data_IF_541018700322
#
_entry.id   IF_541018700322
#
_cell.length_a   1.000
_cell.length_b   1.000
_cell.length_c   1.000
_cell.angle_alpha   90.00
_cell.angle_beta   90.00
_cell.angle_gamma   90.00
#
_symmetry.space_group_name_H-M   'P 1'
#
loop_
_entity.id
_entity.type
_entity.pdbx_description
1 polymer ?
#
# COMPACT_ATOMS: atom_id res chain seq x y z
N UNK A 1 23.19 0.68 -12.09
CA UNK A 1 21.98 0.70 -11.43
C UNK A 1 20.85 0.89 -12.41
N UNK A 2 20.36 -0.05 -12.95
CA UNK A 2 19.10 0.71 -13.71
C UNK A 2 18.26 0.93 -13.01
N UNK A 3 17.91 2.02 -12.76
CA UNK A 3 16.86 2.55 -11.46
C UNK A 3 15.28 2.20 -12.48
N UNK A 4 14.12 1.99 -11.62
CA UNK A 4 12.84 1.59 -12.39
C UNK A 4 12.27 3.21 -12.46
N UNK A 5 11.28 3.42 -13.67
CA UNK A 5 10.89 4.20 -13.96
C UNK A 5 9.00 4.83 -12.78
N UNK A 6 9.12 5.55 -12.47
CA UNK A 6 7.87 5.63 -11.62
C UNK A 6 6.56 5.05 -12.96
N UNK A 7 6.68 4.90 -14.26
CA UNK A 7 5.79 4.26 -14.74
C UNK A 7 5.75 2.34 -14.79
N UNK A 8 7.21 1.92 -14.49
CA UNK A 8 7.07 0.79 -14.58
C UNK A 8 6.77 0.06 -13.25
N UNK A 9 7.16 1.27 -11.81
CA UNK A 9 6.69 1.25 -10.66
C UNK A 9 4.92 0.57 -10.30
N UNK A 10 4.71 1.68 -10.95
CA UNK A 10 3.03 1.47 -10.95
C UNK A 10 2.50 0.52 -11.70
N UNK A 11 2.79 0.39 -12.56
CA UNK A 11 2.30 -0.83 -13.35
C UNK A 11 2.89 -2.38 -12.83
N UNK A 12 3.85 -1.99 -11.87
CA UNK A 12 3.93 -3.74 -11.50
C UNK A 12 2.92 -3.76 -10.44
N UNK A 13 2.98 -2.52 -9.19
CA UNK A 13 1.54 -2.51 -8.73
C UNK A 13 0.01 -3.25 -9.24
N UNK A 14 0.31 -1.97 -9.89
CA UNK A 14 -1.49 -2.52 -10.71
C UNK A 14 -1.52 -3.94 -11.67
N UNK A 15 -0.56 -4.66 -11.96
CA UNK A 15 -0.15 -6.17 -12.70
C UNK A 15 -0.51 -6.90 -11.12
N UNK A 16 0.06 -6.60 -9.84
CA UNK A 16 -0.09 -7.59 -9.11
C UNK A 16 -1.29 -7.41 -8.54
N UNK A 17 -2.06 -6.02 -8.38
CA UNK A 17 -3.35 -6.28 -8.00
C UNK A 17 -4.61 -7.01 -8.84
N UNK A 18 -3.93 -6.40 -9.87
CA UNK A 18 -5.20 -7.83 -11.17
C UNK A 18 -4.55 -8.98 -11.40
N UNK A 19 -3.66 -9.03 -11.02
CA UNK A 19 -3.73 -10.97 -10.95
C UNK A 19 -4.39 -11.59 -9.56
N UNK A 20 -3.95 -11.04 -8.34
CA UNK A 20 -5.08 -11.10 -7.50
C UNK A 20 -6.60 -11.23 -7.37
N UNK A 21 -7.03 -10.14 -7.98
CA UNK A 21 -8.44 -9.87 -8.27
C UNK A 21 -8.25 -10.81 -9.20
N UNK A 22 -7.95 -11.45 -10.25
CA UNK A 22 -8.23 -12.82 -10.99
C UNK A 22 -8.08 -13.91 -10.26
N UNK A 23 -7.45 -14.33 -9.02
CA UNK A 23 -7.30 -15.89 -8.69
C UNK A 23 -8.58 -15.49 -7.87
N UNK A 24 -9.29 -14.79 -7.39
CA UNK A 24 -10.35 -14.65 -6.61
C UNK A 24 -11.71 -14.70 -7.17
N UNK A 25 -11.56 -14.77 -9.00
CA UNK A 25 -12.64 -14.71 -9.79
C UNK A 25 -13.86 -13.73 -9.73
N UNK A 26 -13.63 -12.41 -9.21
CA UNK A 26 -14.43 -11.33 -9.15
C UNK A 26 -14.86 -10.39 -9.64
N UNK A 27 -14.91 -10.80 -11.33
CA UNK A 27 -14.27 -9.66 -12.25
C UNK A 27 -15.09 -8.42 -12.52
N UNK A 28 -16.57 -8.30 -12.89
CA UNK A 28 -17.78 -7.58 -12.70
C UNK A 28 -18.23 -7.38 -11.10
N UNK A 29 -18.40 -8.66 -10.54
CA UNK A 29 -18.86 -8.40 -8.98
C UNK A 29 -17.81 -7.36 -8.42
N UNK A 30 -16.49 -7.57 -8.66
CA UNK A 30 -15.52 -6.53 -7.66
C UNK A 30 -16.16 -4.97 -7.91
N UNK A 31 -16.82 -4.06 -8.85
CA UNK A 31 -17.29 -3.16 -8.87
C UNK A 31 -18.41 -2.69 -8.23
N UNK A 32 -19.16 -3.78 -7.69
CA UNK A 32 -20.25 -4.13 -6.63
C UNK A 32 -20.16 -3.76 -5.62
N UNK A 33 -19.22 -4.79 -5.35
CA UNK A 33 -18.55 -4.95 -3.82
C UNK A 33 -17.89 -3.83 -3.10
N UNK A 34 -16.54 -3.33 -4.26
CA UNK A 34 -15.88 -1.50 -3.67
C UNK A 34 -16.48 -0.43 -3.62
N UNK A 35 -17.78 -0.76 -4.55
CA UNK A 35 -18.76 0.47 -4.94
C UNK A 35 -17.33 1.26 -5.87
N UNK A 36 -16.54 0.98 -6.94
CA UNK A 36 -15.72 1.13 -7.34
C UNK A 36 -16.09 1.04 -9.05
N UNK A 37 -16.01 2.21 -9.67
CA UNK A 37 -17.13 1.48 -10.96
C UNK A 37 -15.58 1.06 -12.14
N UNK A 38 -16.00 -0.26 -12.70
CA UNK A 38 -15.88 -1.05 -13.59
C UNK A 38 -13.85 0.01 -14.55
N UNK A 39 -15.01 1.09 -14.91
CA UNK A 39 -13.83 1.86 -15.69
C UNK A 39 -13.03 2.55 -14.72
N UNK A 40 -13.25 2.97 -13.58
CA UNK A 40 -11.98 3.01 -12.70
C UNK A 40 -11.13 1.63 -12.83
N UNK A 41 -11.42 0.72 -12.30
CA UNK A 41 -10.80 -0.55 -12.16
C UNK A 41 -10.14 -1.03 -13.00
N UNK A 42 -10.80 -0.87 -14.65
CA UNK A 42 -10.11 -1.27 -15.82
C UNK A 42 -8.91 -0.26 -16.43
N UNK A 43 -8.91 0.72 -15.83
CA UNK A 43 -7.96 2.23 -16.06
C UNK A 43 -6.55 1.97 -15.09
N UNK A 44 -6.94 1.70 -13.63
CA UNK A 44 -6.01 1.66 -13.07
C UNK A 44 -5.16 -0.07 -13.13
N UNK A 45 -5.85 -1.30 -13.85
CA UNK A 45 -5.05 -2.35 -14.66
C UNK A 45 -4.24 -2.29 -15.90
N UNK A 46 -4.77 -1.10 -16.52
CA UNK A 46 -4.38 -0.81 -18.07
C UNK A 46 -3.03 0.55 -17.61
N UNK A 47 -3.14 1.56 -16.55
CA UNK A 47 -2.00 2.64 -16.87
C UNK A 47 -1.51 2.80 -15.18
N UNK A 48 -2.42 2.00 -14.50
CA UNK A 48 -1.84 2.42 -13.12
C UNK A 48 -3.01 3.05 -12.37
N UNK A 49 -3.14 4.31 -13.33
CA UNK A 49 -3.94 5.44 -12.28
C UNK A 49 -5.14 4.96 -11.45
N UNK A 50 -5.01 5.87 -10.53
CA UNK A 50 -6.30 5.29 -9.59
C UNK A 50 -5.92 6.51 -8.75
N UNK A 51 -6.89 7.34 -7.61
CA UNK A 51 -7.15 7.78 -6.04
C UNK A 51 -6.69 6.57 -5.28
N UNK A 52 -5.97 6.92 -4.06
CA UNK A 52 -5.21 6.19 -3.36
C UNK A 52 -6.69 6.13 -2.81
N UNK A 53 -7.80 6.59 -2.27
CA UNK A 53 -9.21 6.31 -1.60
C UNK A 53 -9.77 4.95 -2.19
N UNK A 54 -9.62 5.14 -3.84
CA UNK A 54 -10.67 4.04 -4.23
C UNK A 54 -9.84 3.08 -4.72
N UNK A 55 -8.62 3.24 -4.60
CA UNK A 55 -7.79 1.67 -4.38
C UNK A 55 -7.94 1.23 -2.84
N UNK A 56 -7.78 1.73 -1.72
CA UNK A 56 -8.19 1.45 -0.29
C UNK A 56 -9.63 0.40 -0.36
N UNK A 57 -11.22 1.12 -1.15
CA UNK A 57 -11.70 0.15 -1.57
C UNK A 57 -11.63 -0.66 -2.03
N UNK A 58 -10.66 -0.93 -3.31
CA UNK A 58 -10.48 -2.11 -3.94
C UNK A 58 -9.93 -3.34 -2.94
N UNK A 59 -8.67 -2.76 -2.09
CA UNK A 59 -8.02 -3.31 -1.19
C UNK A 59 -9.17 -4.23 0.05
N UNK A 60 -10.08 -3.01 0.24
CA UNK A 60 -10.85 -3.90 1.42
C UNK A 60 -11.77 -4.92 0.53
N UNK A 61 -12.28 -4.52 -0.19
CA UNK A 61 -13.06 -5.54 -1.15
C UNK A 61 -12.09 -6.93 -1.79
N UNK A 62 -10.98 -6.95 -1.99
CA UNK A 62 -10.30 -8.29 -1.90
C UNK A 62 -9.97 -8.55 -0.41
N UNK A 63 -9.62 -7.83 0.38
CA UNK A 63 -8.97 -8.59 1.62
C UNK A 63 -7.68 -8.46 1.62
N UNK A 64 -7.09 -7.47 1.09
CA UNK A 64 -5.65 -6.91 1.52
C UNK A 64 -5.52 -6.00 1.88
N UNK A 65 -6.61 -5.50 2.84
CA UNK A 65 -5.83 -4.08 3.70
C UNK A 65 -4.71 -4.12 4.38
N UNK A 66 -4.51 -5.51 4.80
CA UNK A 66 -2.93 -5.25 5.63
C UNK A 66 -1.87 -4.84 4.31
N UNK A 67 -2.12 -4.91 3.12
CA UNK A 67 -0.74 -4.42 2.21
C UNK A 67 -0.64 -3.22 2.14
N UNK A 68 -2.11 -2.44 2.11
CA UNK A 68 -1.92 -1.39 1.76
C UNK A 68 -1.48 -0.38 3.12
N UNK A 69 -2.06 -1.19 4.04
CA UNK A 69 -1.12 -0.51 5.60
C UNK A 69 0.09 -0.73 5.52
N UNK A 70 0.73 -1.49 5.23
CA UNK A 70 2.24 -2.07 5.25
C UNK A 70 2.88 -1.35 4.52
N UNK A 71 2.27 -0.27 3.47
CA UNK A 71 2.90 1.31 2.48
C UNK A 71 3.76 1.79 3.67
N UNK A 72 5.01 1.87 2.98
CA UNK A 72 6.12 3.02 4.00
C UNK A 72 6.42 2.37 5.73
N UNK A 73 5.81 0.97 5.55
CA UNK A 73 6.14 0.53 7.08
C UNK A 73 7.13 -0.02 7.69
N UNK A 74 7.82 0.02 6.45
CA UNK A 74 9.16 -0.75 6.63
C UNK A 74 10.56 0.41 6.63
N UNK A 75 11.08 0.56 8.23
CA UNK A 75 11.78 1.97 8.13
C UNK A 75 13.00 1.19 7.75
N UNK A 76 14.12 1.32 7.09
CA UNK A 76 15.50 0.86 6.70
C UNK A 76 16.08 1.97 7.46
N UNK A 77 16.95 1.99 8.57
CA UNK A 77 18.35 3.00 9.02
C UNK A 77 19.32 2.85 8.07
N UNK A 78 20.25 3.39 7.71
CA UNK A 78 21.35 4.01 6.69
C UNK A 78 22.40 4.33 8.44
N UNK A 79 22.07 4.16 9.02
CA UNK A 79 23.38 4.57 10.31
C UNK A 79 22.85 4.74 12.03
N UNK A 80 23.43 4.42 12.78
CA UNK A 80 23.07 4.04 14.12
C UNK A 80 22.45 5.11 14.41
N UNK A 81 22.86 6.28 14.60
CA UNK A 81 22.59 7.90 14.76
C UNK A 81 20.96 8.13 14.21
N UNK A 82 20.40 7.06 13.33
CA UNK A 82 18.65 7.23 12.56
C UNK A 82 18.48 6.50 14.10
N UNK A 83 18.55 5.18 13.96
CA UNK A 83 18.19 4.24 14.94
C UNK A 83 17.86 4.66 16.29
N UNK A 84 19.10 5.69 16.78
CA UNK A 84 18.66 6.35 18.38
C UNK A 84 17.74 7.30 18.44
N UNK A 85 17.73 8.12 17.38
CA UNK A 85 17.00 9.47 17.04
C UNK A 85 15.20 8.70 17.05
N UNK A 86 15.34 7.96 16.32
CA UNK A 86 13.82 7.35 16.39
C UNK A 86 13.13 6.56 17.34
N UNK A 87 14.41 6.15 18.57
CA UNK A 87 14.35 4.82 19.88
C UNK A 87 13.74 6.29 20.57
N UNK A 88 14.90 7.46 20.34
CA UNK A 88 14.12 8.85 21.27
C UNK A 88 12.30 9.30 20.96
N UNK A 89 12.39 9.21 19.82
CA UNK A 89 10.88 9.60 19.43
C UNK A 89 9.84 8.64 19.72
N UNK A 90 10.29 7.66 19.53
CA UNK A 90 9.10 7.01 19.41
C UNK A 90 9.11 6.29 21.14
N UNK A 91 9.86 6.31 22.40
CA UNK A 91 9.83 5.49 23.51
C UNK A 91 10.18 6.95 24.75
N UNK A 92 10.79 8.25 23.96
CA UNK A 92 10.93 9.04 24.96
C UNK A 92 10.16 9.71 26.08
N UNK A 93 8.77 9.32 25.55
CA UNK A 93 7.52 9.63 26.93
C UNK A 93 7.93 8.67 27.90
N UNK A 94 7.14 7.72 27.49
CA UNK A 94 7.70 6.28 28.65
C UNK A 94 9.26 5.91 28.83
N UNK A 95 10.24 6.37 28.76
CA UNK A 95 11.55 6.58 29.42
C UNK A 95 11.17 7.35 30.71
N UNK A 96 10.76 8.31 30.58
CA UNK A 96 10.83 9.76 31.46
C UNK A 96 9.83 9.06 32.99
N UNK A 97 8.60 8.89 32.00
CA UNK A 97 7.49 7.98 33.22
C UNK A 97 7.57 6.64 33.61
N UNK A 98 8.55 6.18 33.19
CA UNK A 98 9.25 4.35 33.61
C UNK A 98 10.47 4.65 35.10
N UNK A 99 10.94 6.02 35.16
CA UNK A 99 11.35 6.26 36.42
C UNK A 99 10.99 7.01 37.00
N UNK A 100 9.39 7.59 37.33
CA UNK A 100 8.74 8.39 37.71
C UNK A 100 7.89 7.11 38.95
#
# INVERSE_FOLDING_TARGET
>A
MIYETTDEIIMDVAKRFKRLRKTKRISQQMALMSNVSYGTIKRFESSGEISLHSLTKLCVALDCTNEIKALFKNISFNNIDEVIRYGKEKWGRTLDDLFK
#
